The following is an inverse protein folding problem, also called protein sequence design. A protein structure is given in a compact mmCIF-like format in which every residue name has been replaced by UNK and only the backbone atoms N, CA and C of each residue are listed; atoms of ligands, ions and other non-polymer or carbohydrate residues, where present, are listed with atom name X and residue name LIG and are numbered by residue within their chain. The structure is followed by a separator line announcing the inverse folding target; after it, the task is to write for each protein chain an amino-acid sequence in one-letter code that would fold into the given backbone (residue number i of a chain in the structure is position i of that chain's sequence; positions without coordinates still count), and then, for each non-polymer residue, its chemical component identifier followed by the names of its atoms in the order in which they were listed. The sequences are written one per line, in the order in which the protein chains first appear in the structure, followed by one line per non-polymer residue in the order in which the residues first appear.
data_IF_451308882192
#
_entry.id   IF_451308882192
#
_cell.length_a   1.000
_cell.length_b   1.000
_cell.length_c   1.000
_cell.angle_alpha   90.00
_cell.angle_beta   90.00
_cell.angle_gamma   90.00
#
_symmetry.space_group_name_H-M   'P 1'
#
loop_
_entity.id
_entity.type
_entity.pdbx_description
1 polymer ?
#
# COMPACT_ATOMS: atom_id res chain seq x y z
N UNK A 1 -8.48 -4.92 30.14
CA UNK A 1 -8.26 -6.29 28.81
C UNK A 1 -6.95 -6.13 28.20
N UNK A 2 -6.20 -6.65 28.43
CA UNK A 2 -4.94 -6.59 27.79
C UNK A 2 -4.87 -6.75 26.22
N UNK A 3 -5.03 -6.04 25.83
CA UNK A 3 -4.74 -5.97 23.86
C UNK A 3 -3.62 -7.03 23.71
N UNK A 4 -3.76 -7.63 22.65
CA UNK A 4 -2.56 -8.32 22.91
C UNK A 4 -2.20 -8.04 20.68
N UNK A 5 -1.18 -7.83 20.37
CA UNK A 5 -0.65 -6.94 19.06
C UNK A 5 0.34 -7.90 18.80
N UNK A 6 0.00 -8.57 17.20
CA UNK A 6 0.76 -10.02 16.45
C UNK A 6 0.76 -9.40 15.15
N UNK A 7 2.19 -9.68 14.85
CA UNK A 7 2.68 -9.45 13.48
C UNK A 7 2.79 -8.55 12.45
N UNK A 8 3.57 -7.81 11.74
CA UNK A 8 3.54 -6.93 10.68
C UNK A 8 3.58 -8.20 9.74
N UNK A 9 2.61 -7.96 8.71
CA UNK A 9 2.46 -9.38 7.90
C UNK A 9 3.05 -8.54 6.59
N UNK A 10 4.64 -9.03 5.28
CA UNK A 10 4.59 -8.33 4.74
C UNK A 10 3.88 -9.51 3.55
N UNK A 11 2.94 -8.87 2.40
CA UNK A 11 2.44 -9.52 1.40
C UNK A 11 3.73 -9.79 0.22
N UNK A 12 4.22 -10.20 0.23
CA UNK A 12 5.35 -10.38 -0.87
C UNK A 12 4.96 -11.21 -2.29
N UNK A 13 4.78 -9.82 -3.07
CA UNK A 13 3.57 -10.49 -4.16
C UNK A 13 4.97 -10.76 -5.46
N UNK A 14 4.99 -12.43 -5.64
CA UNK A 14 6.24 -12.99 -6.45
C UNK A 14 6.23 -12.84 -7.82
N UNK A 15 7.19 -11.60 -8.15
CA UNK A 15 7.32 -11.25 -9.65
C UNK A 15 7.38 -12.33 -10.41
N UNK A 16 6.91 -12.96 -11.60
CA UNK A 16 7.27 -14.06 -12.87
C UNK A 16 8.21 -12.97 -13.83
N UNK A 17 9.72 -13.26 -13.87
CA UNK A 17 10.32 -13.02 -15.30
C UNK A 17 10.31 -13.90 -16.33
N UNK A 18 10.30 -13.19 -17.15
CA UNK A 18 11.05 -13.27 -18.94
C UNK A 18 10.26 -13.35 -19.66
N UNK A 19 9.77 -12.33 -20.64
CA UNK A 19 10.37 -12.27 -22.19
C UNK A 19 11.35 -11.24 -22.42
N UNK A 20 12.20 -11.14 -23.43
CA UNK A 20 13.37 -9.92 -23.71
C UNK A 20 12.46 -9.22 -24.99
N UNK A 21 13.57 -7.90 -25.04
CA UNK A 21 13.65 -7.11 -26.26
C UNK A 21 15.36 -6.48 -25.82
N UNK A 22 15.89 -6.71 -26.35
CA UNK A 22 17.50 -5.51 -26.25
C UNK A 22 17.10 -4.57 -27.62
N UNK A 23 17.37 -3.25 -27.14
CA UNK A 23 17.28 -2.09 -27.13
C UNK A 23 18.19 -0.94 -26.40
N UNK A 24 19.23 -0.49 -27.20
CA UNK A 24 20.09 0.04 -26.67
C UNK A 24 19.60 1.18 -25.69
N UNK A 25 20.47 1.68 -24.50
CA UNK A 25 21.24 3.16 -23.51
C UNK A 25 20.23 3.23 -23.02
N UNK A 26 20.31 3.06 -21.33
CA UNK A 26 20.31 4.03 -20.41
C UNK A 26 21.69 3.35 -19.24
N UNK A 27 22.47 4.43 -19.35
CA UNK A 27 23.03 4.71 -18.22
C UNK A 27 22.43 4.94 -16.92
N UNK A 28 21.82 3.75 -16.51
CA UNK A 28 20.90 3.93 -15.08
C UNK A 28 21.75 3.86 -14.03
N UNK A 29 22.31 4.92 -13.60
CA UNK A 29 23.05 5.20 -11.84
C UNK A 29 21.71 4.65 -10.76
N UNK A 30 22.15 3.82 -10.50
CA UNK A 30 20.51 2.93 -9.51
C UNK A 30 20.46 3.98 -8.57
N UNK A 31 19.27 5.12 -9.41
CA UNK A 31 18.41 6.39 -8.60
C UNK A 31 17.97 5.85 -7.10
N UNK A 32 17.74 4.67 -6.87
CA UNK A 32 17.35 4.11 -5.51
C UNK A 32 16.03 4.64 -5.56
N UNK A 33 15.23 4.88 -6.44
CA UNK A 33 13.77 4.97 -6.79
C UNK A 33 13.43 3.98 -7.89
N UNK A 34 11.91 4.11 -7.49
CA UNK A 34 11.05 3.15 -8.36
C UNK A 34 10.71 3.63 -9.78
N UNK A 35 10.41 4.84 -9.74
CA UNK A 35 10.52 5.84 -10.56
C UNK A 35 11.00 7.19 -11.11
N UNK A 36 11.01 7.71 -11.76
CA UNK A 36 11.33 9.57 -11.93
C UNK A 36 10.58 10.06 -11.42
N UNK A 37 9.07 9.62 -11.77
CA UNK A 37 7.90 10.39 -10.96
C UNK A 37 6.58 9.40 -10.75
N UNK A 38 5.75 10.07 -10.28
CA UNK A 38 4.16 9.42 -10.47
C UNK A 38 3.30 9.79 -12.02
N UNK A 39 3.78 10.81 -12.30
CA UNK A 39 3.18 10.71 -13.92
C UNK A 39 3.66 9.42 -14.83
N UNK A 40 4.63 8.93 -14.67
CA UNK A 40 5.61 7.84 -15.38
C UNK A 40 4.60 6.30 -15.06
N UNK A 41 4.42 6.81 -13.48
CA UNK A 41 3.70 5.32 -13.19
C UNK A 41 2.20 5.59 -13.53
N UNK A 42 1.32 6.42 -13.46
CA UNK A 42 0.45 6.77 -14.23
C UNK A 42 0.23 6.07 -15.91
N UNK A 43 1.41 6.69 -16.65
CA UNK A 43 1.52 6.60 -18.06
C UNK A 43 1.84 4.52 -17.95
N UNK A 44 2.63 4.13 -17.23
CA UNK A 44 2.77 3.04 -17.46
C UNK A 44 1.35 2.03 -17.00
N UNK A 45 0.67 2.42 -16.47
CA UNK A 45 -0.70 1.85 -15.66
C UNK A 45 -1.36 2.03 -17.17
N UNK A 46 -1.54 3.47 -17.86
CA UNK A 46 -2.07 3.71 -19.39
C UNK A 46 -2.33 2.37 -20.61
N UNK A 47 -1.02 2.21 -20.26
CA UNK A 47 -0.32 1.51 -21.57
C UNK A 47 -0.70 -0.48 -21.26
N UNK A 48 -1.11 -0.25 -20.08
CA UNK A 48 -2.22 -1.90 -19.52
C UNK A 48 -3.66 -1.85 -19.52
N UNK A 49 -4.07 -2.95 -19.36
CA UNK A 49 -5.51 -3.34 -19.49
C UNK A 49 -6.29 -2.35 -18.06
N UNK A 50 -6.73 -1.26 -18.56
CA UNK A 50 -7.71 -0.25 -17.69
C UNK A 50 -8.89 0.31 -17.90
N UNK A 51 -9.88 0.21 -17.12
CA UNK A 51 -11.65 0.35 -17.92
C UNK A 51 -11.33 1.67 -17.87
N UNK A 52 -12.65 2.57 -17.90
CA UNK A 52 -13.29 3.80 -18.59
C UNK A 52 -13.06 4.35 -17.09
N UNK A 53 -12.63 4.00 -16.17
CA UNK A 53 -12.87 4.96 -15.16
C UNK A 53 -11.84 5.45 -14.33
N UNK A 54 -10.56 4.34 -14.27
CA UNK A 54 -9.13 3.98 -14.65
C UNK A 54 -8.53 5.42 -15.37
N UNK A 55 -9.34 4.87 -16.79
CA UNK A 55 -8.29 5.67 -17.57
C UNK A 55 -8.65 6.97 -17.75
N UNK A 56 -9.73 7.79 -17.28
CA UNK A 56 -10.18 9.00 -16.73
C UNK A 56 -9.47 9.54 -16.01
N UNK A 57 -9.27 8.72 -14.95
CA UNK A 57 -8.66 9.31 -13.57
C UNK A 57 -7.03 9.55 -13.71
N UNK A 58 -6.53 8.07 -14.29
CA UNK A 58 -5.12 8.31 -14.92
C UNK A 58 -4.54 9.52 -15.73
N UNK A 59 -5.04 9.74 -16.92
CA UNK A 59 -5.54 10.84 -18.18
C UNK A 59 -5.13 11.88 -17.02
N UNK A 60 -6.30 12.51 -15.87
CA UNK A 60 -5.85 13.53 -15.33
C UNK A 60 -4.78 13.53 -14.43
N UNK A 61 -4.35 12.06 -13.85
CA UNK A 61 -3.08 12.21 -12.85
C UNK A 61 -1.75 12.23 -13.77
N UNK A 62 -1.45 11.97 -15.06
CA UNK A 62 -0.76 12.40 -15.45
C UNK A 62 -0.29 13.84 -15.71
N UNK A 63 -1.38 14.12 -16.34
CA UNK A 63 -1.56 16.01 -16.59
C UNK A 63 -1.26 16.76 -14.99
N UNK A 64 -1.89 16.03 -14.01
CA UNK A 64 -1.87 16.92 -12.76
C UNK A 64 -0.60 16.67 -11.37
N UNK A 65 0.02 15.19 -12.38
CA UNK A 65 1.22 14.75 -11.78
C UNK A 65 0.68 14.12 -10.28
N UNK A 66 -0.34 13.95 -10.36
CA UNK A 66 -1.26 12.63 -8.76
C UNK A 66 -2.75 12.91 -8.97
N UNK A 67 -3.15 11.82 -8.01
CA UNK A 67 -4.09 11.07 -8.14
C UNK A 67 -5.08 11.82 -7.00
N UNK A 68 -6.06 12.55 -7.14
CA UNK A 68 -7.16 13.28 -6.42
C UNK A 68 -7.69 12.44 -5.29
N UNK A 69 -8.03 12.81 -4.21
CA UNK A 69 -8.61 12.41 -3.00
C UNK A 69 -10.03 11.46 -3.36
N UNK A 70 -10.79 12.67 -4.11
CA UNK A 70 -12.35 11.93 -4.61
C UNK A 70 -12.00 11.09 -5.24
N UNK A 71 -11.23 10.50 -6.75
CA UNK A 71 -10.84 9.87 -7.58
C UNK A 71 -10.59 8.50 -6.87
N UNK A 72 -9.79 8.48 -5.45
CA UNK A 72 -9.37 7.46 -4.59
C UNK A 72 -10.85 7.12 -4.04
N UNK A 73 -11.19 7.74 -3.37
CA UNK A 73 -13.01 7.77 -2.29
C UNK A 73 -13.20 6.78 -3.56
N UNK A 74 -14.01 7.56 -4.82
CA UNK A 74 -14.75 6.65 -5.62
C UNK A 74 -14.46 5.54 -6.21
N UNK A 75 -13.02 5.24 -6.32
CA UNK A 75 -12.49 3.53 -6.71
C UNK A 75 -12.65 2.61 -5.40
N UNK A 76 -12.12 3.34 -3.95
CA UNK A 76 -12.20 2.15 -2.74
C UNK A 76 -13.54 2.04 -2.46
N UNK A 77 -14.66 2.61 -3.08
CA UNK A 77 -16.51 2.54 -2.97
C UNK A 77 -16.70 1.69 -4.05
N UNK A 78 -16.21 1.60 -5.43
CA UNK A 78 -16.24 0.73 -6.19
C UNK A 78 -16.07 -0.20 -5.99
N UNK A 79 -14.57 -0.57 -5.37
CA UNK A 79 -13.94 -1.98 -4.34
C UNK A 79 -15.06 -2.72 -3.50
N UNK A 80 -15.31 -1.69 -2.77
CA UNK A 80 -15.97 -2.28 -1.23
C UNK A 80 -17.50 -2.69 -1.78
N UNK A 81 -18.17 -2.31 -2.87
CA UNK A 81 -19.34 -2.56 -3.64
C UNK A 81 -18.98 -3.87 -3.87
N UNK A 82 -17.99 -4.59 -4.75
CA UNK A 82 -17.80 -5.48 -5.30
C UNK A 82 -17.70 -6.37 -4.47
N UNK A 83 -17.11 -6.47 -3.25
CA UNK A 83 -16.44 -7.20 -2.56
C UNK A 83 -17.87 -7.42 -1.63
N UNK A 84 -18.62 -6.63 -1.00
CA UNK A 84 -19.74 -7.09 -0.87
C UNK A 84 -21.05 -7.34 -1.23
N UNK A 85 -21.03 -6.86 -2.80
CA UNK A 85 -21.86 -8.05 -3.58
C UNK A 85 -21.61 -9.51 -3.65
N UNK A 86 -20.21 -9.90 -3.13
CA UNK A 86 -19.43 -11.26 -2.99
C UNK A 86 -19.84 -11.95 -1.81
N UNK A 87 -20.23 -11.50 -1.25
CA UNK A 87 -20.87 -11.56 0.39
C UNK A 87 -19.91 -11.36 1.37
N UNK A 88 -18.00 -10.25 1.18
CA UNK A 88 -17.67 -10.03 1.97
C UNK A 88 -17.85 -8.79 2.23
N UNK A 89 -17.95 -8.94 3.91
CA UNK A 89 -18.05 -7.61 4.80
C UNK A 89 -16.85 -7.07 5.22
N UNK A 90 -16.32 -5.91 4.74
CA UNK A 90 -14.77 -5.49 4.72
C UNK A 90 -15.25 -4.47 6.18
N UNK A 91 -14.03 -4.58 6.89
CA UNK A 91 -14.00 -3.38 7.88
C UNK A 91 -13.19 -2.51 7.56
N UNK A 92 -13.70 -1.13 7.90
CA UNK A 92 -12.95 -0.02 6.92
C UNK A 92 -12.08 0.85 8.35
N UNK A 93 -11.22 0.54 7.99
CA UNK A 93 -10.27 2.07 8.68
C UNK A 93 -9.79 3.38 7.66
N UNK A 94 -10.49 4.31 8.47
CA UNK A 94 -9.65 5.57 7.33
C UNK A 94 -8.38 6.23 8.00
N UNK A 95 -7.00 6.29 7.84
CA UNK A 95 -5.88 6.94 8.10
C UNK A 95 -5.77 8.47 7.50
N UNK A 96 -5.00 9.18 8.70
CA UNK A 96 -4.86 10.20 8.66
C UNK A 96 -4.17 11.33 7.35
N UNK A 97 -3.87 10.23 6.27
CA UNK A 97 -3.32 10.70 5.27
C UNK A 97 -4.29 10.77 4.26
N UNK A 98 -5.34 9.96 4.79
CA UNK A 98 -6.60 9.61 3.62
C UNK A 98 -6.45 8.57 3.13
N UNK A 99 -6.08 7.67 3.36
CA UNK A 99 -5.63 6.26 3.07
C UNK A 99 -6.96 5.56 3.42
N UNK A 100 -7.95 4.40 2.76
CA UNK A 100 -8.84 3.96 3.66
C UNK A 100 -8.55 2.06 3.53
N UNK A 101 -8.02 1.73 4.62
CA UNK A 101 -7.96 0.37 5.08
C UNK A 101 -8.83 0.04 4.79
N UNK A 102 -8.99 -1.12 4.02
CA UNK A 102 -9.99 -2.66 4.20
C UNK A 102 -9.29 -4.11 4.33
N UNK A 103 -10.22 -4.44 5.66
CA UNK A 103 -9.56 -5.69 6.22
C UNK A 103 -10.95 -6.79 5.81
N UNK A 104 -10.54 -7.60 5.39
CA UNK A 104 -11.33 -9.07 5.34
C UNK A 104 -11.72 -9.69 6.22
N UNK A 105 -12.75 -10.19 6.50
CA UNK A 105 -13.17 -11.46 7.27
C UNK A 105 -11.96 -11.98 8.23
N UNK A 106 -11.71 -12.36 9.13
CA UNK A 106 -10.67 -13.49 9.58
C UNK A 106 -11.23 -14.88 9.23
N UNK A 107 -10.85 -15.85 8.43
CA UNK A 107 -11.16 -16.80 7.49
C UNK A 107 -10.04 -18.31 8.20
N UNK A 108 -10.67 -18.95 8.58
CA UNK A 108 -9.45 -20.07 9.15
C UNK A 108 -9.37 -21.35 7.77
N UNK A 109 -10.73 -21.28 7.04
CA UNK A 109 -10.20 -22.53 6.44
C UNK A 109 -9.38 -22.32 4.95
N UNK A 110 -8.63 -23.07 4.45
CA UNK A 110 -7.73 -22.51 3.14
C UNK A 110 -8.39 -22.40 1.96
N UNK A 111 -9.39 -23.08 1.71
CA UNK A 111 -10.07 -22.86 0.63
C UNK A 111 -10.83 -21.62 0.66
N UNK A 112 -11.46 -21.14 1.42
CA UNK A 112 -12.30 -19.84 2.04
C UNK A 112 -11.50 -18.66 1.78
N UNK A 113 -10.11 -19.09 1.86
CA UNK A 113 -8.59 -17.78 1.83
C UNK A 113 -8.75 -17.73 0.32
N UNK A 114 -8.57 -18.96 -0.33
CA UNK A 114 -8.31 -19.10 -1.45
C UNK A 114 -9.32 -18.02 -2.87
N UNK A 115 -10.94 -18.63 -2.33
CA UNK A 115 -12.09 -17.87 -2.34
C UNK A 115 -11.84 -16.21 -2.51
N UNK A 116 -11.98 -15.74 -1.23
CA UNK A 116 -11.49 -14.98 -1.13
C UNK A 116 -10.37 -13.67 -1.53
N UNK A 117 -8.81 -13.99 -1.91
CA UNK A 117 -8.11 -13.59 -2.62
C UNK A 117 -8.50 -13.80 -3.97
N UNK A 118 -9.06 -14.58 -4.86
CA UNK A 118 -9.89 -14.68 -5.70
C UNK A 118 -10.89 -13.53 -6.06
N UNK A 119 -11.69 -13.26 -5.68
CA UNK A 119 -12.45 -12.12 -5.29
C UNK A 119 -12.35 -10.89 -5.36
N UNK A 120 -10.76 -10.87 -4.09
CA UNK A 120 -10.03 -9.77 -4.38
C UNK A 120 -9.21 -8.96 -5.61
N UNK A 121 -8.98 -9.92 -6.25
CA UNK A 121 -8.51 -9.90 -7.55
C UNK A 121 -9.34 -9.36 -8.36
N UNK A 122 -10.38 -9.87 -8.49
CA UNK A 122 -11.32 -9.61 -9.31
C UNK A 122 -12.20 -8.59 -9.12
N UNK A 123 -12.45 -8.22 -8.15
CA UNK A 123 -12.45 -6.68 -7.38
C UNK A 123 -11.66 -5.60 -7.65
N UNK A 124 -10.37 -5.74 -7.37
CA UNK A 124 -9.35 -4.91 -7.90
C UNK A 124 -9.18 -4.33 -9.00
N UNK A 125 -9.38 -5.96 -9.81
CA UNK A 125 -8.62 -5.22 -11.61
C UNK A 125 -10.10 -5.27 -12.48
N UNK A 126 -11.15 -5.35 -11.94
CA UNK A 126 -12.28 -4.81 -12.86
C UNK A 126 -13.22 -3.22 -12.21
N UNK A 127 -12.52 -2.72 -10.90
CA UNK A 127 -12.90 -1.74 -10.29
C UNK A 127 -12.04 -0.59 -10.77
N UNK A 128 -11.75 -0.11 -9.90
CA UNK A 128 -10.36 1.02 -10.21
C UNK A 128 -9.18 0.59 -9.16
N UNK A 129 -8.62 -0.46 -9.07
CA UNK A 129 -7.64 -1.33 -8.50
C UNK A 129 -6.64 -0.23 -9.08
N UNK A 130 -5.58 0.14 -9.96
CA UNK A 130 -4.65 0.70 -10.63
C UNK A 130 -4.82 2.32 -9.76
N UNK A 131 -6.08 2.98 -9.70
CA UNK A 131 -6.39 3.90 -8.88
C UNK A 131 -6.03 4.16 -7.29
N UNK A 132 -6.30 3.23 -6.56
CA UNK A 132 -6.12 2.49 -5.47
C UNK A 132 -4.57 2.38 -5.42
N UNK A 133 -4.11 1.45 -5.90
CA UNK A 133 -2.78 1.14 -5.61
C UNK A 133 -1.82 2.46 -6.03
N UNK A 134 -2.30 3.07 -7.11
CA UNK A 134 -1.12 4.76 -6.85
C UNK A 134 -1.61 5.35 -5.93
N UNK A 135 -2.67 5.63 -5.71
CA UNK A 135 -3.02 6.96 -4.84
C UNK A 135 -2.29 6.01 -3.28
N UNK A 136 -2.21 4.88 -2.84
CA UNK A 136 -1.53 4.17 -1.77
C UNK A 136 -0.35 4.46 -1.74
N UNK A 137 0.47 4.56 -2.70
CA UNK A 137 1.83 4.57 -3.09
C UNK A 137 2.13 5.90 -3.35
N UNK A 138 1.68 7.14 -3.84
CA UNK A 138 1.25 8.46 -3.46
C UNK A 138 1.33 8.70 -2.27
N UNK A 139 0.45 8.37 -1.32
CA UNK A 139 0.73 9.29 0.05
C UNK A 139 1.85 8.22 0.93
N UNK A 140 2.03 6.58 0.42
CA UNK A 140 2.87 6.49 1.51
C UNK A 140 4.48 6.77 1.10
N UNK A 141 4.71 6.52 -0.30
CA UNK A 141 5.99 7.01 -0.62
C UNK A 141 5.94 8.13 -1.75
N UNK A 142 5.42 9.51 -1.51
CA UNK A 142 5.65 10.20 -2.48
C UNK A 142 7.24 10.37 -3.29
N UNK A 143 8.22 10.28 -2.12
CA UNK A 143 9.59 10.19 -2.83
C UNK A 143 9.76 9.02 -3.57
N UNK A 144 9.23 7.92 -3.82
CA UNK A 144 9.10 6.94 -4.83
C UNK A 144 10.20 6.35 -4.85
N UNK A 145 10.99 5.76 -3.47
CA UNK A 145 12.00 5.59 -2.78
C UNK A 145 12.01 3.88 -2.88
N UNK A 146 12.71 2.79 -3.54
CA UNK A 146 12.67 1.34 -3.16
C UNK A 146 13.26 1.26 -2.06
N UNK A 147 13.83 1.48 -0.96
CA UNK A 147 13.83 1.30 0.17
C UNK A 147 12.59 1.69 0.92
N UNK A 148 11.66 0.96 1.36
CA UNK A 148 10.53 0.98 2.15
C UNK A 148 11.17 0.95 3.55
N UNK A 149 11.94 0.86 3.94
CA UNK A 149 12.54 1.01 5.48
C UNK A 149 12.73 2.56 5.75
N UNK A 150 13.74 2.91 5.08
CA UNK A 150 13.84 4.31 4.39
C UNK A 150 12.63 5.03 4.88
N UNK A 151 11.27 4.70 3.36
CA UNK A 151 10.31 5.65 3.71
C UNK A 151 9.57 5.38 5.03
N UNK A 152 9.45 4.25 5.70
CA UNK A 152 8.76 3.98 6.96
C UNK A 152 9.19 5.05 7.95
N UNK A 153 10.98 5.04 8.06
CA UNK A 153 11.54 5.93 9.47
C UNK A 153 11.41 7.19 8.75
N UNK A 154 11.35 7.88 7.79
CA UNK A 154 11.49 8.90 7.95
C UNK A 154 9.79 9.73 7.79
N UNK A 155 8.86 8.67 7.62
CA UNK A 155 7.36 8.92 7.43
C UNK A 155 6.96 9.33 9.26
N UNK A 156 7.37 8.28 9.71
CA UNK A 156 7.29 8.05 11.64
C UNK A 156 8.19 9.15 12.09
N UNK A 157 9.42 9.78 11.98
CA UNK A 157 9.85 10.58 12.44
C UNK A 157 9.32 12.29 11.84
N UNK A 158 9.13 12.64 11.18
CA UNK A 158 7.99 13.53 10.67
C UNK A 158 6.36 13.72 11.07
N UNK A 159 6.25 12.68 11.47
CA UNK A 159 4.68 12.60 12.15
C UNK A 159 5.48 12.75 13.55
N UNK A 160 6.18 12.71 13.62
CA UNK A 160 6.69 12.56 15.49
C UNK A 160 6.46 11.63 16.78
N UNK A 161 6.02 10.37 16.20
CA UNK A 161 5.69 9.09 16.67
C UNK A 161 7.29 8.62 17.48
N UNK A 162 8.04 8.74 16.49
CA UNK A 162 10.00 8.48 17.18
C UNK A 162 10.69 9.75 16.99
N UNK A 163 11.78 9.58 17.41
CA UNK A 163 13.25 10.42 17.70
C UNK A 163 13.40 11.07 16.22
N UNK A 164 13.57 12.06 15.88
CA UNK A 164 13.79 12.75 14.74
C UNK A 164 15.31 12.34 13.87
N UNK A 165 16.12 11.69 14.80
CA UNK A 165 17.24 11.05 14.47
C UNK A 165 16.96 8.66 14.41
N UNK A 166 15.84 8.74 14.50
CA UNK A 166 15.18 7.46 14.21
C UNK A 166 15.30 6.92 12.65
N UNK A 167 15.81 6.12 12.00
CA UNK A 167 16.65 6.02 10.95
C UNK A 167 15.99 4.27 10.32
N UNK A 168 16.49 3.87 8.94
CA UNK A 168 16.15 2.62 8.39
C UNK A 168 16.40 1.51 8.99
N UNK A 169 17.28 1.58 9.87
CA UNK A 169 18.24 0.61 10.87
C UNK A 169 17.22 0.51 11.93
N UNK A 170 17.01 1.38 12.70
CA UNK A 170 16.39 1.46 14.20
C UNK A 170 14.81 0.62 13.31
N UNK A 171 14.30 0.89 12.37
CA UNK A 171 12.75 0.59 11.99
C UNK A 171 13.27 -1.16 11.18
N UNK A 172 14.21 -1.38 10.87
CA UNK A 172 14.49 -2.67 10.46
C UNK A 172 14.55 -3.85 11.62
N UNK A 173 15.19 -2.46 12.97
CA UNK A 173 15.20 -3.73 14.37
C UNK A 173 13.95 -4.13 14.42
N UNK A 174 13.03 -2.67 14.97
CA UNK A 174 11.77 -2.43 15.33
C UNK A 174 11.18 -3.64 14.81
N UNK A 175 10.97 -3.78 13.54
CA UNK A 175 9.67 -4.94 13.11
C UNK A 175 10.52 -6.20 12.58
N UNK A 176 11.56 -6.47 13.19
CA UNK A 176 12.12 -7.74 13.07
C UNK A 176 11.53 -8.67 13.48
N UNK A 177 11.66 -10.23 12.76
CA UNK A 177 11.07 -11.33 13.11
C UNK A 177 10.73 -11.84 14.46
N UNK A 178 11.97 -11.36 15.38
CA UNK A 178 12.41 -11.11 17.25
C UNK A 178 12.00 -10.28 17.62
N UNK A 179 11.33 -8.98 16.79
CA UNK A 179 11.09 -7.64 17.90
C UNK A 179 9.54 -7.95 18.24
N UNK A 180 9.30 -7.97 19.60
CA UNK A 180 8.24 -8.07 20.62
C UNK A 180 7.89 -6.88 19.97
N UNK A 181 6.22 -6.10 19.18
CA UNK A 181 5.74 -5.33 19.43
C UNK A 181 5.66 -4.31 20.72
N UNK A 182 5.49 -5.06 22.03
CA UNK A 182 5.64 -4.71 23.39
C UNK A 182 7.09 -3.59 23.79
N UNK A 183 8.00 -4.11 22.93
CA UNK A 183 9.36 -3.91 22.99
C UNK A 183 9.46 -2.58 22.21
N UNK A 184 8.57 -2.08 21.53
CA UNK A 184 9.07 -1.29 20.61
C UNK A 184 8.66 0.54 21.88
N UNK A 185 10.06 1.12 21.10
CA UNK A 185 9.91 2.54 21.64
C UNK A 185 8.73 3.25 21.30
N UNK A 186 8.21 3.30 20.65
CA UNK A 186 6.63 4.13 20.26
C UNK A 186 5.66 2.80 20.38
N UNK A 187 4.48 3.72 20.58
CA UNK A 187 3.21 3.02 20.47
C UNK A 187 2.59 2.95 19.10
N UNK A 188 2.23 1.18 18.87
CA UNK A 188 2.09 0.97 17.50
C UNK A 188 0.42 0.79 16.96
N UNK A 189 -0.37 1.25 18.24
CA UNK A 189 -1.79 1.33 17.83
C UNK A 189 -1.93 3.29 17.88
N UNK A 190 -0.90 4.03 17.72
CA UNK A 190 -1.25 5.25 17.71
C UNK A 190 -1.67 5.86 15.95
N UNK A 191 -2.54 5.99 15.64
CA UNK A 191 -2.92 6.62 14.21
C UNK A 191 -2.12 7.28 13.31
N UNK A 192 -0.95 7.43 13.74
CA UNK A 192 0.25 8.18 12.81
C UNK A 192 1.08 7.20 12.28
N UNK A 193 1.17 6.31 13.24
CA UNK A 193 1.81 5.04 13.16
C UNK A 193 1.29 3.92 11.81
N UNK A 194 -0.25 4.17 11.58
CA UNK A 194 -1.29 3.31 11.06
C UNK A 194 -0.89 4.14 9.47
N UNK A 195 -0.81 5.58 9.81
CA UNK A 195 -0.80 6.06 8.55
C UNK A 195 0.22 6.23 7.64
N UNK A 196 1.69 6.18 8.53
CA UNK A 196 2.78 5.90 7.95
C UNK A 196 2.70 4.78 7.25
N UNK A 197 2.40 3.50 7.94
CA UNK A 197 2.88 1.87 7.26
C UNK A 197 1.87 1.47 6.40
N UNK A 198 0.25 1.37 6.41
CA UNK A 198 -0.63 1.29 5.29
C UNK A 198 0.00 1.51 3.97
N UNK A 199 0.82 2.69 3.93
CA UNK A 199 1.10 2.94 2.51
C UNK A 199 2.27 2.60 1.60
N UNK A 200 2.67 1.23 2.71
CA UNK A 200 4.23 1.27 2.00
C UNK A 200 3.86 -1.10 2.52
N UNK A 201 2.44 -0.57 2.26
CA UNK A 201 1.96 -2.22 2.60
C UNK A 201 2.16 -2.69 3.46
N UNK A 202 2.25 -2.32 5.28
CA UNK A 202 2.45 -3.02 6.30
C UNK A 202 1.32 -2.53 7.32
N UNK A 203 0.53 -3.88 7.18
CA UNK A 203 -0.69 -3.59 8.20
C UNK A 203 -0.08 -4.42 9.45
N UNK A 204 -0.70 -3.54 10.63
CA UNK A 204 -0.57 -3.93 11.81
C UNK A 204 -1.60 -4.56 12.91
N UNK A 205 -1.52 -5.42 12.96
CA UNK A 205 -2.57 -6.98 13.52
C UNK A 205 -2.71 -6.54 15.01
N UNK A 206 -3.83 -5.99 15.61
CA UNK A 206 -4.26 -5.57 17.11
C UNK A 206 -5.22 -6.81 17.01
N UNK A 207 -4.96 -7.43 18.34
CA UNK A 207 -5.67 -8.74 18.43
C UNK A 207 -6.53 -7.54 20.05
N UNK A 208 -7.93 -7.96 20.00
CA UNK A 208 -8.73 -7.63 20.99
C UNK A 208 -9.00 -8.16 22.38
#
# INVERSE_FOLDING_TARGET
MTKRVFGVSSLIVLALLATGCSASGSDDTDSGKIASSMSVLFEEALAGEVNDFERAVLERGVEDGRIGQSDYAEATTMYATCMSGAGYALERTDHLNGLIEFQPPALTASQEIDDLMAMDYECMSTTGGNVIRLYELQQGNPSLLRDTATVAAECLAASGVVPPDFDKEDYRQAFSSDGKLSELSFDVTDPRVGSCLYGIGVTVGIDE
#
